data_IF_217898255962
#
_entry.id   IF_217898255962
#
_cell.length_a   1.000
_cell.length_b   1.000
_cell.length_c   1.000
_cell.angle_alpha   90.00
_cell.angle_beta   90.00
_cell.angle_gamma   90.00
#
_symmetry.space_group_name_H-M   'P 1'
#
loop_
_entity.id
_entity.type
_entity.pdbx_description
1 polymer ?
#
# COMPACT_ATOMS: atom_id res chain seq x y z
N UNK A 1 3.85 -19.01 17.05
CA UNK A 1 2.58 -18.33 17.25
C UNK A 1 2.39 -17.68 15.95
N UNK A 2 1.32 -18.24 15.25
CA UNK A 2 0.91 -17.22 13.88
C UNK A 2 -0.29 -15.91 14.78
N UNK A 3 0.67 -14.78 13.87
CA UNK A 3 0.56 -13.76 14.72
C UNK A 3 -1.11 -13.27 14.49
N UNK A 4 -1.78 -13.00 15.42
CA UNK A 4 -2.89 -12.51 15.27
C UNK A 4 -3.27 -11.53 13.71
N UNK A 5 -4.35 -12.21 12.97
CA UNK A 5 -4.49 -12.04 11.34
C UNK A 5 -6.31 -11.75 12.02
N UNK A 6 -6.85 -10.55 11.84
CA UNK A 6 -8.11 -9.99 11.30
C UNK A 6 -8.52 -10.63 9.95
N UNK A 7 -9.22 -11.69 9.85
CA UNK A 7 -9.67 -12.54 8.62
C UNK A 7 -10.09 -11.80 7.64
N UNK A 8 -10.09 -11.93 6.38
CA UNK A 8 -10.84 -10.98 5.65
C UNK A 8 -12.12 -11.37 5.12
N UNK A 9 -13.39 -10.70 5.21
CA UNK A 9 -14.77 -10.68 4.78
C UNK A 9 -15.17 -11.00 3.24
N UNK A 10 -16.02 -11.58 3.02
CA UNK A 10 -16.29 -11.44 1.62
C UNK A 10 -15.98 -10.85 0.78
N UNK A 11 -16.48 -9.31 1.01
CA UNK A 11 -16.18 -8.05 -0.01
C UNK A 11 -14.99 -8.01 -0.11
N UNK A 12 -13.91 -8.40 0.98
CA UNK A 12 -12.49 -7.64 1.04
C UNK A 12 -12.03 -8.76 -0.01
N UNK A 13 -12.17 -10.23 -0.12
CA UNK A 13 -11.76 -11.01 -0.75
C UNK A 13 -12.40 -10.69 -2.38
N UNK A 14 -13.54 -10.36 -2.61
CA UNK A 14 -13.99 -10.24 -4.08
C UNK A 14 -12.91 -8.94 -4.35
N UNK A 15 -13.16 -7.86 -3.57
CA UNK A 15 -12.06 -6.50 -4.14
C UNK A 15 -10.20 -6.95 -4.61
N UNK A 16 -10.16 -8.05 -3.88
CA UNK A 16 -8.54 -8.45 -3.85
C UNK A 16 -8.48 -9.15 -5.12
N UNK A 17 -9.47 -9.87 -5.16
CA UNK A 17 -9.54 -10.59 -6.86
C UNK A 17 -9.83 -10.12 -7.97
N UNK A 18 -10.74 -8.53 -7.96
CA UNK A 18 -10.77 -7.81 -8.93
C UNK A 18 -9.02 -7.32 -8.99
N UNK A 19 -8.62 -6.65 -8.15
CA UNK A 19 -7.15 -5.82 -8.29
C UNK A 19 -6.05 -6.93 -8.84
N UNK A 20 -6.15 -8.13 -9.06
CA UNK A 20 -5.48 -9.14 -9.74
C UNK A 20 -5.86 -9.23 -11.24
N UNK A 21 -7.41 -9.05 -11.37
CA UNK A 21 -8.16 -9.77 -12.51
C UNK A 21 -8.27 -8.08 -13.28
N UNK A 22 -7.61 -7.07 -12.91
CA UNK A 22 -7.82 -5.69 -13.56
C UNK A 22 -6.13 -5.71 -14.54
N UNK A 23 -5.51 -7.10 -14.23
CA UNK A 23 -4.74 -6.90 -15.15
C UNK A 23 -4.57 -8.00 -16.27
N UNK A 24 -6.12 -8.42 -16.46
CA UNK A 24 -6.21 -9.43 -17.63
C UNK A 24 -6.59 -8.55 -19.28
N UNK A 25 -5.98 -8.67 -20.76
CA UNK A 25 -5.99 -7.66 -21.36
C UNK A 25 -7.76 -7.58 -21.80
N UNK A 26 -8.20 -8.71 -21.66
CA UNK A 26 -9.62 -8.29 -22.66
C UNK A 26 -10.78 -7.29 -21.03
N UNK A 27 -10.80 -8.06 -19.98
CA UNK A 27 -11.51 -7.46 -18.86
C UNK A 27 -11.07 -6.43 -18.02
N UNK A 28 -9.69 -6.46 -18.42
CA UNK A 28 -9.32 -5.07 -17.16
C UNK A 28 -9.49 -3.74 -17.01
N UNK A 29 -10.32 -3.39 -18.57
CA UNK A 29 -10.25 -1.97 -18.46
C UNK A 29 -11.68 -1.95 -17.41
N UNK A 30 -12.85 -2.80 -18.04
CA UNK A 30 -14.01 -2.58 -17.17
C UNK A 30 -13.64 -3.17 -15.42
N UNK A 31 -13.11 -4.05 -15.14
CA UNK A 31 -12.76 -4.09 -13.96
C UNK A 31 -12.25 -3.22 -13.08
N UNK A 32 -10.78 -2.29 -13.86
CA UNK A 32 -10.37 -1.10 -13.15
C UNK A 32 -11.76 0.11 -13.25
N UNK A 33 -12.36 0.35 -13.76
CA UNK A 33 -13.66 1.13 -13.74
C UNK A 33 -14.46 1.25 -12.73
N UNK A 34 -14.92 -0.37 -12.42
CA UNK A 34 -15.75 -0.86 -11.33
C UNK A 34 -14.74 -0.50 -10.11
N UNK A 35 -13.50 -0.83 -9.78
CA UNK A 35 -12.80 -1.15 -8.74
C UNK A 35 -13.03 0.64 -8.49
N UNK A 36 -12.89 1.81 -9.33
CA UNK A 36 -12.77 3.05 -9.24
C UNK A 36 -13.73 3.76 -9.21
N UNK A 37 -14.89 2.93 -9.88
CA UNK A 37 -16.41 3.94 -9.06
C UNK A 37 -16.92 3.28 -7.52
N UNK A 38 -16.55 2.02 -7.20
CA UNK A 38 -16.08 1.35 -5.80
C UNK A 38 -15.25 2.72 -4.75
N UNK A 39 -14.28 3.63 -5.15
CA UNK A 39 -13.43 4.16 -4.49
C UNK A 39 -11.80 3.57 -4.26
N UNK A 40 -11.87 2.46 -4.78
CA UNK A 40 -10.19 1.50 -5.08
C UNK A 40 -9.58 2.38 -6.48
N UNK A 41 -8.85 2.51 -5.99
CA UNK A 41 -8.04 2.99 -7.28
C UNK A 41 -6.34 2.41 -7.32
N UNK A 42 -5.87 1.40 -7.35
CA UNK A 42 -4.83 0.84 -7.39
C UNK A 42 -4.43 0.23 -9.24
N UNK A 43 -3.59 1.12 -9.20
CA UNK A 43 -2.83 1.39 -10.49
C UNK A 43 -2.72 -0.16 -10.87
N UNK A 44 -3.05 -0.57 -12.24
CA UNK A 44 -2.39 -2.19 -12.98
C UNK A 44 -0.72 -2.48 -12.96
N UNK A 45 -0.23 -1.04 -13.40
CA UNK A 45 1.64 -1.02 -13.18
C UNK A 45 1.78 -0.97 -11.88
N UNK A 46 1.26 -0.94 -10.32
CA UNK A 46 1.73 -1.61 -9.37
C UNK A 46 2.03 -2.83 -9.29
N UNK A 47 2.97 -3.24 -9.21
CA UNK A 47 3.32 -4.51 -8.73
C UNK A 47 2.85 -4.91 -7.41
N UNK A 48 2.16 -6.32 -6.87
CA UNK A 48 1.66 -6.66 -6.02
C UNK A 48 2.14 -7.92 -6.15
N UNK A 49 2.34 -8.06 -4.74
CA UNK A 49 2.90 -9.76 -4.38
C UNK A 49 1.72 -10.50 -4.18
N UNK A 50 1.87 -11.50 -3.71
CA UNK A 50 1.05 -12.81 -3.18
C UNK A 50 -0.01 -12.35 -1.52
N UNK A 51 -1.09 -12.65 -1.32
CA UNK A 51 -1.61 -12.53 0.04
C UNK A 51 -1.96 -11.15 0.11
N UNK A 52 -1.85 -9.97 -0.94
CA UNK A 52 -2.60 -9.08 -0.95
C UNK A 52 -4.08 -9.06 0.26
N UNK A 53 -3.76 -7.67 1.30
CA UNK A 53 -4.71 -7.92 1.95
C UNK A 53 -5.87 -6.51 1.93
N UNK A 54 -6.74 -6.27 1.51
CA UNK A 54 -7.46 -5.30 1.77
C UNK A 54 -8.44 -4.96 2.69
N UNK A 55 -8.68 -4.03 3.19
CA UNK A 55 -9.44 -3.51 4.55
C UNK A 55 -10.68 -3.34 3.97
N UNK A 56 -11.65 -3.70 4.67
CA UNK A 56 -13.42 -2.45 4.28
C UNK A 56 -13.46 -2.47 2.77
N UNK A 57 -13.31 -3.33 2.33
CA UNK A 57 -13.39 -3.32 0.76
C UNK A 57 -12.58 -2.42 0.20
N UNK A 58 -11.49 -2.17 0.31
CA UNK A 58 -10.42 -1.77 -0.39
C UNK A 58 -10.90 0.08 -0.47
N UNK A 59 -12.23 0.52 0.12
CA UNK A 59 -12.52 2.29 -0.55
C UNK A 59 -11.55 3.32 -0.16
N UNK A 60 -11.77 3.97 -0.84
CA UNK A 60 -10.74 5.17 -0.77
C UNK A 60 -9.16 4.98 -0.75
N UNK A 61 -8.70 3.80 -1.22
CA UNK A 61 -7.23 3.51 -1.43
C UNK A 61 -6.59 3.89 -2.53
N UNK A 62 -5.78 4.72 -2.50
CA UNK A 62 -5.02 4.94 -4.33
C UNK A 62 -3.73 4.84 -4.19
N UNK A 63 -3.48 3.96 -5.00
CA UNK A 63 -2.05 3.47 -5.16
C UNK A 63 -1.67 3.57 -6.44
N UNK A 64 -0.18 4.30 -6.24
CA UNK A 64 0.63 4.80 -7.66
C UNK A 64 1.13 3.70 -8.34
N UNK A 65 1.47 4.05 -9.66
CA UNK A 65 1.83 2.92 -10.51
C UNK A 65 3.40 2.42 -10.44
N UNK A 66 4.22 3.26 -9.51
CA UNK A 66 5.73 2.94 -8.64
C UNK A 66 5.63 2.02 -8.17
N UNK A 67 4.37 1.73 -6.93
CA UNK A 67 4.58 0.70 -5.86
C UNK A 67 4.69 -0.54 -6.40
N UNK A 68 5.88 -0.92 -5.62
CA UNK A 68 5.73 -2.68 -5.11
C UNK A 68 5.69 -2.70 -3.99
N UNK A 69 4.22 -3.58 -4.23
CA UNK A 69 4.27 -3.98 -2.43
C UNK A 69 4.56 -5.85 -2.49
N UNK A 70 4.84 -5.86 -1.36
CA UNK A 70 5.43 -7.30 -1.14
C UNK A 70 4.69 -8.45 -0.88
N UNK A 71 4.80 -9.72 -0.39
CA UNK A 71 3.82 -10.72 0.02
C UNK A 71 3.00 -10.61 1.53
N UNK A 72 2.05 -10.51 1.18
CA UNK A 72 0.92 -10.76 2.68
C UNK A 72 0.83 -8.94 3.21
N UNK A 73 1.14 -8.03 2.44
CA UNK A 73 0.54 -6.69 2.65
C UNK A 73 -0.71 -6.04 2.89
N UNK A 74 -1.27 -5.80 3.88
CA UNK A 74 -2.11 -5.03 4.57
C UNK A 74 -2.68 -3.63 4.10
N UNK A 75 -3.57 -3.60 2.90
CA UNK A 75 -4.11 -1.68 3.14
C UNK A 75 -5.21 -1.90 4.00
N UNK A 76 -5.80 -0.94 4.81
CA UNK A 76 -6.38 -0.43 5.15
C UNK A 76 -7.36 0.69 4.56
N UNK A 77 -8.77 1.12 4.33
CA UNK A 77 -9.50 1.93 3.47
C UNK A 77 -8.41 3.57 3.97
N UNK A 78 -8.82 4.32 3.04
CA UNK A 78 -8.24 5.83 3.12
C UNK A 78 -6.54 5.53 2.92
N UNK A 79 -6.07 4.49 2.57
CA UNK A 79 -4.43 4.25 2.30
C UNK A 79 -4.35 5.09 1.40
N UNK A 80 -3.50 6.16 0.79
CA UNK A 80 -2.57 6.29 -0.15
C UNK A 80 -1.25 6.57 -0.10
N UNK A 81 -1.02 5.90 -1.29
CA UNK A 81 0.59 5.74 -2.01
C UNK A 81 1.01 6.40 -2.95
N UNK A 82 1.68 7.52 -3.17
CA UNK A 82 1.65 8.61 -4.01
C UNK A 82 3.32 9.58 -4.02
N UNK A 83 3.13 10.17 -5.06
CA UNK A 83 4.68 11.33 -5.01
C UNK A 83 4.04 12.54 -4.04
N UNK A 84 5.26 12.66 -3.11
CA UNK A 84 5.31 13.93 -2.95
C UNK A 84 5.38 15.28 -3.44
N UNK A 85 6.20 15.15 -4.64
CA UNK A 85 6.12 16.23 -5.17
C UNK A 85 4.98 16.60 -6.60
N UNK A 86 3.92 16.48 -6.82
CA UNK A 86 2.82 16.26 -7.75
C UNK A 86 3.64 17.05 -9.09
N UNK A 87 3.43 18.71 -8.61
CA UNK A 87 4.17 19.70 -9.20
C UNK A 87 5.63 19.85 -10.18
N UNK A 88 6.09 18.59 -9.26
CA UNK A 88 7.95 18.93 -10.23
C UNK A 88 7.68 17.45 -11.20
N UNK A 89 8.23 18.19 -12.15
CA UNK A 89 8.55 17.10 -13.43
C UNK A 89 9.20 16.29 -13.07
N UNK A 90 9.67 14.82 -12.84
CA UNK A 90 10.91 14.12 -12.29
C UNK A 90 11.84 14.17 -13.60
N UNK A 91 12.63 13.76 -13.28
CA UNK A 91 14.00 14.15 -14.56
C UNK A 91 13.73 12.29 -15.11
N UNK A 92 14.22 12.70 -16.47
CA UNK A 92 13.77 11.47 -17.21
C UNK A 92 14.78 10.54 -16.68
N UNK A 93 14.00 9.43 -16.42
CA UNK A 93 14.30 7.85 -16.04
C UNK A 93 14.66 8.03 -14.12
N UNK A 94 13.93 8.69 -13.61
CA UNK A 94 14.71 8.90 -12.11
C UNK A 94 13.22 8.95 -11.47
N UNK A 95 11.50 8.11 -12.45
CA UNK A 95 10.31 7.73 -11.88
C UNK A 95 11.13 7.63 -10.54
N UNK A 96 10.95 7.41 -9.19
CA UNK A 96 10.68 6.91 -8.02
C UNK A 96 9.77 6.04 -7.80
N UNK A 97 10.40 4.65 -7.32
CA UNK A 97 9.59 3.74 -6.70
C UNK A 97 9.71 3.40 -5.15
N UNK A 98 8.21 2.98 -4.61
CA UNK A 98 8.32 2.90 -3.18
C UNK A 98 8.18 1.39 -3.20
N UNK A 99 8.77 0.83 -2.47
CA UNK A 99 8.70 -0.80 -1.79
C UNK A 99 8.34 -0.82 -0.71
N UNK A 100 7.38 -1.99 -0.69
CA UNK A 100 6.61 -1.49 0.82
C UNK A 100 7.28 -3.49 1.30
N UNK A 101 7.66 -3.80 1.82
CA UNK A 101 7.97 -4.88 2.36
C UNK A 101 6.96 -6.33 2.92
N UNK A 102 6.96 -7.27 2.50
CA UNK A 102 6.54 -8.72 2.86
C UNK A 102 5.70 -8.27 4.56
N UNK A 103 4.90 -7.99 4.54
CA UNK A 103 3.79 -8.29 5.84
C UNK A 103 3.35 -7.24 6.44
N UNK A 104 4.09 -5.77 5.75
CA UNK A 104 3.59 -4.92 5.98
C UNK A 104 2.04 -3.98 6.11
N UNK A 105 2.13 -3.19 7.42
CA UNK A 105 0.53 -2.83 7.11
C UNK A 105 0.87 -1.19 7.10
N UNK A 106 -0.62 -1.06 6.40
CA UNK A 106 -0.77 0.28 6.41
C UNK A 106 -2.28 0.44 6.95
N UNK A 107 -2.07 1.26 7.26
CA UNK A 107 -3.38 1.80 8.78
C UNK A 107 -4.32 2.32 7.93
N UNK A 108 -5.73 2.73 8.64
CA UNK A 108 -6.56 3.67 7.64
C UNK A 108 -6.24 4.90 7.95
N UNK A 109 -6.39 5.82 6.26
CA UNK A 109 -5.94 6.81 6.08
C UNK A 109 -4.19 7.07 6.08
N UNK A 110 -3.87 6.23 6.60
CA UNK A 110 -2.00 6.71 5.79
C UNK A 110 -1.65 6.68 4.87
N UNK A 111 -0.81 8.00 5.06
CA UNK A 111 -0.14 8.23 3.30
C UNK A 111 1.54 7.91 3.51
N UNK A 112 1.51 7.83 2.42
CA UNK A 112 3.38 7.45 2.37
C UNK A 112 3.43 8.47 0.81
N UNK A 113 4.26 9.33 0.83
CA UNK A 113 4.88 10.12 0.18
C UNK A 113 6.42 9.55 -0.42
N UNK A 114 6.34 9.41 -1.47
CA UNK A 114 7.61 9.22 -1.96
C UNK A 114 8.50 10.12 -2.72
N UNK A 115 9.48 9.96 -2.72
CA UNK A 115 10.38 11.53 -3.83
C UNK A 115 10.80 10.63 -5.04
N UNK A 116 11.75 11.39 -5.99
CA UNK A 116 12.29 10.75 -7.06
C UNK A 116 13.32 9.61 -6.58
N UNK A 117 14.03 9.55 -5.71
CA UNK A 117 14.82 8.41 -4.70
C UNK A 117 14.65 7.53 -4.82
N UNK A 118 13.29 7.56 -4.93
CA UNK A 118 12.16 5.92 -4.14
C UNK A 118 12.28 6.07 -2.73
N UNK A 119 11.49 5.00 -2.24
CA UNK A 119 11.16 5.04 -0.78
C UNK A 119 11.16 3.51 -0.34
N UNK A 120 12.02 3.20 0.68
CA UNK A 120 11.52 1.25 1.21
C UNK A 120 10.90 1.97 2.71
N UNK A 121 9.91 0.91 2.87
CA UNK A 121 9.26 0.37 3.76
C UNK A 121 9.34 -0.75 4.12
N UNK A 122 10.27 -1.26 5.22
CA UNK A 122 10.68 -2.48 5.74
C UNK A 122 9.23 -3.31 5.81
N UNK A 123 10.28 -4.63 5.56
CA UNK A 123 9.24 -5.58 5.75
C UNK A 123 8.74 -5.45 7.57
N UNK A 124 7.03 -6.49 7.40
CA UNK A 124 6.39 -6.10 8.88
C UNK A 124 6.48 -4.85 9.82
N UNK A 125 6.53 -3.75 8.96
CA UNK A 125 6.70 -2.05 9.27
C UNK A 125 4.78 -1.68 9.31
N UNK A 126 4.86 -1.23 11.12
CA UNK A 126 3.34 -0.98 10.89
C UNK A 126 3.23 0.76 10.94
N UNK A 127 2.42 1.38 9.77
CA UNK A 127 2.60 2.78 9.04
C UNK A 127 0.94 2.89 10.07
N UNK A 128 1.01 3.90 11.03
CA UNK A 128 -0.01 4.07 11.87
C UNK A 128 -1.17 4.71 11.63
N UNK A 129 -2.56 4.68 11.87
CA UNK A 129 -3.58 5.19 11.30
C UNK A 129 -3.52 6.66 11.16
N UNK A 130 -3.91 7.43 9.78
CA UNK A 130 -3.73 9.13 9.54
C UNK A 130 -2.00 9.27 9.71
N UNK A 131 -1.22 8.50 9.83
CA UNK A 131 0.24 8.96 9.61
C UNK A 131 0.24 9.16 8.25
N UNK A 132 1.50 10.38 8.07
CA UNK A 132 2.17 10.63 6.81
C UNK A 132 3.40 10.54 7.06
N UNK A 133 3.85 9.55 6.44
CA UNK A 133 5.22 9.29 5.98
C UNK A 133 6.26 9.30 5.01
N UNK A 134 7.18 10.27 5.22
CA UNK A 134 8.15 10.82 4.39
C UNK A 134 9.37 10.64 3.81
N UNK A 135 10.07 9.27 4.61
CA UNK A 135 11.28 8.51 4.60
C UNK A 135 11.00 7.18 4.37
N UNK A 136 11.80 6.49 4.12
CA UNK A 136 12.67 5.32 4.39
C UNK A 136 12.31 4.72 5.83
N UNK A 137 11.96 3.03 6.18
CA UNK A 137 11.28 2.92 7.70
C UNK A 137 12.50 1.65 7.48
N UNK A 138 12.99 1.21 8.47
CA UNK A 138 13.74 -0.25 8.62
C UNK A 138 12.56 -1.27 9.09
N UNK A 139 12.84 -2.56 8.85
CA UNK A 139 12.06 -3.81 9.31
C UNK A 139 11.37 -4.03 10.41
N UNK A 140 10.16 -4.21 10.97
CA UNK A 140 9.41 -4.51 12.24
C UNK A 140 9.20 -3.08 13.24
N UNK A 141 9.06 -1.80 12.29
CA UNK A 141 8.99 -0.95 12.77
C UNK A 141 7.96 -0.14 12.93
N UNK A 142 6.83 0.41 13.90
CA UNK A 142 5.96 1.23 14.40
C UNK A 142 6.41 2.73 13.90
N UNK A 143 5.26 3.35 13.13
CA UNK A 143 5.46 4.46 12.63
C UNK A 143 4.24 5.59 13.08
N UNK A 144 4.06 6.37 13.43
CA UNK A 144 2.83 7.60 13.68
C UNK A 144 2.88 8.64 13.99
N UNK A 145 1.87 9.46 13.59
CA UNK A 145 2.17 10.93 13.11
C UNK A 145 2.29 11.94 12.14
N UNK A 146 1.99 13.08 11.79
CA UNK A 146 2.16 13.42 10.64
C UNK A 146 3.05 14.82 10.55
N UNK A 147 4.22 14.85 10.74
CA UNK A 147 4.97 13.56 9.45
C UNK A 147 5.34 12.21 10.23
N UNK A 148 5.41 11.15 9.87
CA UNK A 148 5.61 10.10 10.83
C UNK A 148 6.62 10.10 11.62
N UNK A 149 6.80 9.36 12.47
CA UNK A 149 8.48 9.11 13.28
C UNK A 149 8.34 7.90 13.66
N UNK A 150 9.46 7.03 14.07
CA UNK A 150 9.20 5.78 14.48
C UNK A 150 8.82 5.97 16.42
N UNK A 151 7.86 4.66 16.79
CA UNK A 151 7.51 5.25 18.03
C UNK A 151 7.54 4.05 18.61
N UNK A 152 8.09 3.05 18.42
CA UNK A 152 8.90 1.27 18.96
C UNK A 152 8.88 0.51 17.84
N UNK A 153 9.32 -0.75 17.99
CA UNK A 153 9.72 -1.70 17.28
C UNK A 153 8.57 -3.07 17.11
N UNK A 154 8.40 -3.47 16.10
CA UNK A 154 7.23 -4.65 16.48
C UNK A 154 7.75 -5.73 17.15
N UNK A 155 7.13 -6.36 18.36
CA UNK A 155 7.73 -7.97 18.46
C UNK A 155 7.31 -9.08 17.47
N UNK A 156 8.86 -9.30 16.79
CA UNK A 156 8.68 -10.15 15.97
C UNK A 156 8.21 -11.89 16.69
N UNK A 157 7.71 -12.48 16.29
CA UNK A 157 7.26 -13.66 16.31
C UNK A 157 8.91 -14.78 15.82
N UNK A 158 9.30 -14.69 17.34
CA UNK A 158 10.42 -15.95 17.53
C UNK A 158 10.27 -17.18 16.26
#
# INVERSE_FOLDING_TARGET
>A
MAGFQIPMNSLDRLVVRLVYAQRVPLAGRAVRLLLRWRGTDIDPAAVTGTGLRLRHGGTGIVVHPGARLGDGVTLFHNVTIGRARIWERPPPGTAGAVRIGDGAVLCAGAVVLFGDDGMTIGARTVIAANAVLTCSTGQGEIWAGAPARKIADRALPG
#
